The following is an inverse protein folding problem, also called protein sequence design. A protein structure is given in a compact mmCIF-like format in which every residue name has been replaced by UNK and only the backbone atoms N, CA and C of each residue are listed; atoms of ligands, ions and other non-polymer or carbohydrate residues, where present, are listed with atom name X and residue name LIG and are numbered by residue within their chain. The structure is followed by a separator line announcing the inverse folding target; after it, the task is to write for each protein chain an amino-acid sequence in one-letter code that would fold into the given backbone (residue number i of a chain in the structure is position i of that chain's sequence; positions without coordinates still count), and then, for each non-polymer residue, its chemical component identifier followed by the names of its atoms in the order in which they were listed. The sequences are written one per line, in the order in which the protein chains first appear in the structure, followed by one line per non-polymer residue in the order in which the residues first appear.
data_IF_828590504885
#
_entry.id   IF_828590504885
#
_cell.length_a   1.000
_cell.length_b   1.000
_cell.length_c   1.000
_cell.angle_alpha   90.00
_cell.angle_beta   90.00
_cell.angle_gamma   90.00
#
_symmetry.space_group_name_H-M   'P 1'
#
loop_
_entity.id
_entity.type
_entity.pdbx_description
1 polymer ?
#
# COMPACT_ATOMS: atom_id res chain seq x y z
N UNK A 1 -3.91 31.35 9.83
CA UNK A 1 -4.71 30.12 10.90
C UNK A 1 -5.66 29.58 10.46
N UNK A 2 -5.25 28.78 9.83
CA UNK A 2 -6.18 27.86 9.27
C UNK A 2 -7.84 27.23 10.05
N UNK A 3 -8.59 27.20 9.62
CA UNK A 3 -10.11 27.13 9.67
C UNK A 3 -10.36 25.72 10.12
N UNK A 4 -10.02 25.06 10.94
CA UNK A 4 -10.04 23.68 11.15
C UNK A 4 -11.45 22.89 11.54
N UNK A 5 -12.23 23.95 11.48
CA UNK A 5 -13.70 23.32 11.97
C UNK A 5 -14.44 23.36 10.18
N UNK A 6 -13.99 24.65 9.71
CA UNK A 6 -14.41 24.35 8.30
C UNK A 6 -13.98 23.00 7.60
N UNK A 7 -12.47 22.65 7.99
CA UNK A 7 -11.97 21.57 6.98
C UNK A 7 -12.63 20.60 7.72
N UNK A 8 -13.12 20.29 8.78
CA UNK A 8 -13.07 18.94 9.55
C UNK A 8 -15.38 18.84 8.82
N UNK A 9 -15.95 19.95 8.96
CA UNK A 9 -17.11 19.81 8.05
C UNK A 9 -17.10 19.38 6.88
N UNK A 10 -15.81 19.19 6.23
CA UNK A 10 -16.51 18.38 4.86
C UNK A 10 -15.86 16.87 4.73
N UNK A 11 -15.93 16.53 6.06
CA UNK A 11 -15.50 14.98 6.31
C UNK A 11 -16.75 14.21 7.21
N UNK A 12 -16.48 12.61 6.90
CA UNK A 12 -15.65 12.23 5.74
C UNK A 12 -16.47 12.78 4.50
N UNK A 13 -15.56 12.57 3.55
CA UNK A 13 -16.03 12.16 2.31
C UNK A 13 -17.06 11.40 1.92
N UNK A 14 -17.98 11.79 0.56
CA UNK A 14 -18.71 10.90 0.09
C UNK A 14 -17.79 9.91 -0.20
N UNK A 15 -18.50 8.27 -0.32
CA UNK A 15 -17.63 7.29 -0.75
C UNK A 15 -17.84 7.48 -2.65
N UNK A 16 -18.50 8.08 -3.08
CA UNK A 16 -18.74 8.03 -4.33
C UNK A 16 -17.04 9.34 -4.70
N UNK A 17 -17.23 9.91 -3.85
CA UNK A 17 -15.83 11.18 -4.23
C UNK A 17 -14.49 10.82 -3.87
N UNK A 18 -14.37 9.18 -3.60
CA UNK A 18 -13.03 8.50 -2.85
C UNK A 18 -12.47 7.32 -4.40
N UNK A 19 -12.40 7.99 -5.00
CA UNK A 19 -12.29 7.18 -6.46
C UNK A 19 -10.61 6.45 -6.14
N UNK A 20 -10.51 5.31 -6.75
CA UNK A 20 -9.28 3.93 -6.05
C UNK A 20 -8.79 3.73 -4.56
N UNK A 21 -9.79 4.57 -3.79
CA UNK A 21 -9.58 4.40 -2.46
C UNK A 21 -10.40 2.72 -1.86
N UNK A 22 -9.21 2.31 -1.17
CA UNK A 22 -9.79 1.25 -0.30
C UNK A 22 -9.96 0.76 1.62
N UNK A 23 -10.44 -0.03 1.93
CA UNK A 23 -10.74 -0.08 3.19
C UNK A 23 -10.81 -1.77 3.58
N UNK A 24 -9.57 -2.46 4.22
CA UNK A 24 -9.76 -3.48 5.20
C UNK A 24 -10.36 -3.24 6.60
N UNK A 25 -10.76 -4.30 7.10
CA UNK A 25 -11.74 -4.30 8.30
C UNK A 25 -11.75 -5.87 9.09
N UNK A 26 -12.01 -6.11 9.95
CA UNK A 26 -12.39 -7.37 10.73
C UNK A 26 -13.80 -7.14 10.43
N UNK A 27 -14.38 -6.01 11.19
CA UNK A 27 -16.08 -5.47 10.68
C UNK A 27 -16.59 -5.40 9.38
N UNK A 28 -17.22 -6.12 9.11
CA UNK A 28 -18.23 -6.69 7.50
C UNK A 28 -19.21 -5.32 7.93
N UNK A 29 -19.48 -4.80 8.67
CA UNK A 29 -20.59 -4.01 8.87
C UNK A 29 -20.44 -2.30 8.33
N UNK A 30 -18.64 -2.04 8.64
CA UNK A 30 -18.22 -0.80 8.83
C UNK A 30 -17.82 -0.30 6.94
N UNK A 31 -17.84 -0.89 5.99
CA UNK A 31 -17.31 -1.62 4.84
C UNK A 31 -18.66 -0.59 3.69
N UNK A 32 -18.26 0.65 2.92
CA UNK A 32 -18.94 1.52 2.31
C UNK A 32 -19.91 0.27 1.08
N UNK A 33 -21.13 0.50 1.04
CA UNK A 33 -22.10 -0.11 0.68
C UNK A 33 -22.24 -0.84 -0.88
N UNK A 34 -21.53 0.16 -1.83
CA UNK A 34 -21.18 0.20 -3.14
C UNK A 34 -19.93 -0.57 -3.56
N UNK A 35 -19.25 -0.61 -2.50
CA UNK A 35 -18.00 -1.01 -3.17
C UNK A 35 -17.65 -2.28 -3.31
N UNK A 36 -16.91 -2.10 -4.07
CA UNK A 36 -16.52 -4.30 -4.55
C UNK A 36 -15.78 -4.61 -3.21
N UNK A 37 -16.26 -5.53 -2.84
CA UNK A 37 -16.23 -6.46 -1.41
C UNK A 37 -15.54 -8.01 -1.70
N UNK A 38 -14.72 -8.14 -1.02
CA UNK A 38 -13.68 -9.25 -0.53
C UNK A 38 -13.86 -9.81 0.78
N UNK A 39 -13.39 -11.42 1.14
CA UNK A 39 -13.30 -11.41 2.01
C UNK A 39 -11.91 -12.77 2.03
N UNK A 40 -11.20 -12.88 3.38
CA UNK A 40 -10.55 -13.76 3.54
C UNK A 40 -10.47 -14.21 5.02
N UNK A 41 -10.52 -15.23 5.28
CA UNK A 41 -10.69 -15.74 7.24
C UNK A 41 -11.44 -14.78 7.47
N UNK A 42 -10.76 -13.98 8.53
CA UNK A 42 -11.66 -12.60 9.47
C UNK A 42 -11.52 -10.94 8.49
N UNK A 43 -11.04 -11.47 7.17
CA UNK A 43 -10.57 -9.69 6.97
C UNK A 43 -11.58 -9.68 5.68
N UNK A 44 -12.51 -8.41 5.69
CA UNK A 44 -13.27 -7.91 4.43
C UNK A 44 -12.52 -6.32 4.12
N UNK A 45 -12.13 -6.40 2.86
CA UNK A 45 -11.69 -5.76 2.07
C UNK A 45 -13.08 -5.12 1.43
N UNK A 46 -12.61 -3.76 1.05
CA UNK A 46 -13.62 -3.25 0.14
C UNK A 46 -12.72 -2.05 -0.31
N UNK A 47 -12.84 -2.42 -1.80
CA UNK A 47 -12.16 -1.50 -2.90
C UNK A 47 -13.32 -0.56 -3.54
N UNK A 48 -12.93 0.46 -4.13
CA UNK A 48 -13.88 1.63 -4.96
C UNK A 48 -13.29 0.98 -6.20
N UNK A 49 -15.00 1.09 -7.21
CA UNK A 49 -14.92 0.57 -8.25
C UNK A 49 -13.91 0.97 -9.67
N UNK A 50 -13.46 1.65 -8.88
CA UNK A 50 -11.77 2.19 -10.25
C UNK A 50 -10.51 1.79 -9.30
N UNK A 51 -10.92 1.58 -8.61
CA UNK A 51 -9.49 0.38 -7.42
C UNK A 51 -8.79 -0.82 -8.47
N UNK A 52 -7.72 -0.60 -8.70
CA UNK A 52 -7.21 -2.05 -9.23
C UNK A 52 -6.85 -3.03 -8.10
N UNK A 53 -7.43 -4.45 -8.18
CA UNK A 53 -6.99 -5.57 -7.28
C UNK A 53 -6.75 -6.63 -8.11
N UNK A 54 -6.38 -7.11 -7.73
CA UNK A 54 -5.67 -8.51 -7.78
C UNK A 54 -5.60 -9.51 -7.02
N UNK A 55 -6.05 -10.78 -6.78
CA UNK A 55 -5.99 -12.17 -5.89
C UNK A 55 -4.18 -12.08 -5.92
N UNK A 56 -3.75 -12.60 -4.78
CA UNK A 56 -2.73 -13.09 -4.13
C UNK A 56 -3.08 -14.50 -4.16
N UNK A 57 -2.04 -15.62 -4.69
CA UNK A 57 -2.20 -16.91 -4.50
C UNK A 57 -1.23 -17.66 -4.86
N UNK A 58 -1.33 -18.94 -4.02
CA UNK A 58 0.10 -19.76 -4.25
C UNK A 58 0.32 -20.20 -5.67
N UNK A 59 1.29 -20.83 -6.47
CA UNK A 59 1.60 -21.98 -7.10
C UNK A 59 0.45 -22.58 -7.33
N UNK A 60 -0.31 -23.53 -6.35
CA UNK A 60 -1.45 -24.35 -6.07
C UNK A 60 -2.55 -23.74 -5.92
N UNK A 61 -2.93 -22.66 -6.22
CA UNK A 61 -4.00 -21.71 -6.18
C UNK A 61 -4.39 -21.47 -5.39
N UNK A 62 -3.83 -21.47 -3.25
CA UNK A 62 -4.39 -20.86 -2.53
C UNK A 62 -4.11 -19.60 -2.35
N UNK A 63 -5.78 -19.39 -2.58
CA UNK A 63 -5.61 -18.20 -1.91
C UNK A 63 -4.78 -17.40 -1.11
N UNK A 64 -4.10 -16.20 -0.84
CA UNK A 64 -3.21 -15.92 0.35
C UNK A 64 -3.24 -14.29 0.85
N UNK A 65 -4.12 -13.70 -0.19
CA UNK A 65 -4.52 -12.02 0.18
C UNK A 65 -5.16 -11.46 -1.15
N UNK A 66 -4.26 -10.27 -1.16
CA UNK A 66 -4.28 -9.43 -2.52
C UNK A 66 -2.90 -7.90 -2.75
N UNK A 67 -3.17 -7.73 -3.98
CA UNK A 67 -2.15 -6.56 -4.39
C UNK A 67 -3.71 -5.54 -4.86
N UNK A 68 -3.23 -4.49 -4.21
CA UNK A 68 -3.81 -2.86 -4.65
C UNK A 68 -2.98 -2.14 -5.52
N UNK A 69 -3.91 -1.47 -6.63
CA UNK A 69 -2.93 -0.97 -7.50
C UNK A 69 -1.65 -1.17 -8.05
N UNK A 70 -1.30 -2.30 -8.59
CA UNK A 70 -0.47 -2.72 -8.92
C UNK A 70 -0.32 -2.06 -10.53
N UNK A 71 1.08 -1.09 -10.48
CA UNK A 71 1.43 -0.73 -11.68
C UNK A 71 2.26 -1.53 -12.92
N UNK A 72 3.29 -2.20 -11.97
CA UNK A 72 4.16 -3.12 -12.96
C UNK A 72 4.50 -4.53 -11.88
N UNK A 73 4.87 -5.29 -12.79
CA UNK A 73 5.60 -6.33 -12.19
C UNK A 73 7.50 -6.89 -12.91
N UNK A 74 8.27 -6.65 -12.01
CA UNK A 74 9.31 -7.50 -13.47
C UNK A 74 9.75 -8.41 -12.76
N UNK A 75 9.78 -9.06 -13.54
CA UNK A 75 10.62 -10.78 -13.71
C UNK A 75 11.68 -10.53 -14.74
N UNK A 76 12.94 -11.23 -14.32
CA UNK A 76 14.36 -11.02 -14.81
C UNK A 76 14.48 -9.35 -15.60
N UNK A 77 14.00 -8.42 -15.22
CA UNK A 77 14.50 -6.96 -15.93
C UNK A 77 13.37 -6.93 -17.15
N UNK A 78 11.91 -7.64 -17.12
CA UNK A 78 11.43 -7.11 -18.50
C UNK A 78 9.71 -7.28 -17.24
N UNK A 79 9.36 -5.95 -17.78
CA UNK A 79 7.96 -5.49 -17.32
C UNK A 79 6.88 -7.05 -17.94
N UNK A 80 5.98 -7.14 -16.88
CA UNK A 80 4.50 -7.61 -17.24
C UNK A 80 3.23 -7.80 -17.02
N UNK A 81 2.75 -7.13 -17.85
CA UNK A 81 1.12 -6.54 -17.74
C UNK A 81 0.68 -7.63 -16.61
N UNK A 82 -0.09 -6.53 -15.85
CA UNK A 82 -0.33 -7.03 -13.82
C UNK A 82 -1.92 -7.91 -14.43
N UNK A 83 -2.09 -9.22 -14.19
CA UNK A 83 -3.02 -9.97 -14.04
C UNK A 83 -4.17 -9.90 -12.78
N UNK A 84 -4.97 -10.27 -13.21
CA UNK A 84 -5.82 -10.35 -12.30
C UNK A 84 -5.92 -11.37 -10.98
N UNK A 85 -4.84 -12.20 -11.37
CA UNK A 85 -4.52 -13.66 -10.57
C UNK A 85 -3.02 -13.48 -10.56
N UNK A 86 -2.11 -13.00 -9.12
CA UNK A 86 -0.49 -12.96 -9.18
C UNK A 86 -0.29 -13.86 -8.00
N UNK A 87 0.68 -15.03 -9.07
CA UNK A 87 1.15 -16.22 -7.92
C UNK A 87 2.90 -15.97 -7.75
N UNK A 88 2.78 -15.61 -6.17
CA UNK A 88 3.80 -15.61 -5.45
C UNK A 88 4.93 -16.40 -5.90
N UNK A 89 5.14 -17.81 -6.27
CA UNK A 89 6.08 -18.39 -6.93
C UNK A 89 6.47 -19.50 -6.24
N UNK A 90 5.49 -20.02 -5.39
CA UNK A 90 5.67 -21.31 -4.27
C UNK A 90 4.50 -22.30 -4.01
N UNK A 91 5.22 -23.34 -4.33
CA UNK A 91 4.77 -24.73 -3.84
C UNK A 91 4.52 -25.00 -2.52
N UNK A 92 5.04 -24.43 -1.55
CA UNK A 92 5.31 -24.81 -0.56
C UNK A 92 4.55 -23.46 0.94
N UNK A 93 4.76 -23.63 2.28
CA UNK A 93 4.53 -22.57 3.07
C UNK A 93 4.68 -21.03 2.19
N UNK A 94 3.94 -20.13 2.53
CA UNK A 94 4.12 -18.82 2.58
C UNK A 94 5.04 -18.45 3.46
N UNK A 95 6.46 -18.06 3.65
CA UNK A 95 7.28 -17.27 4.42
C UNK A 95 7.73 -15.97 4.29
N UNK A 96 8.64 -15.11 5.14
CA UNK A 96 8.50 -13.25 4.95
C UNK A 96 9.68 -13.49 3.52
N UNK A 97 10.79 -14.64 3.14
CA UNK A 97 11.80 -14.11 2.44
C UNK A 97 11.14 -14.75 1.28
N UNK A 98 10.17 -15.18 0.83
CA UNK A 98 9.25 -15.53 -0.98
C UNK A 98 8.20 -14.04 -0.68
N UNK A 99 7.72 -13.74 0.62
CA UNK A 99 6.92 -12.66 0.11
C UNK A 99 7.92 -10.81 0.07
N UNK A 100 8.85 -11.26 0.80
CA UNK A 100 9.85 -9.71 0.46
C UNK A 100 10.55 -10.09 -1.09
N UNK A 101 11.03 -11.80 -1.43
CA UNK A 101 11.14 -11.39 -2.92
C UNK A 101 10.06 -11.39 -3.97
N UNK A 102 8.86 -11.69 -3.73
CA UNK A 102 7.77 -11.57 -4.71
C UNK A 102 7.73 -9.80 -4.85
N UNK A 103 7.52 -9.40 -3.72
CA UNK A 103 7.15 -7.67 -3.73
C UNK A 103 8.06 -6.84 -4.37
N UNK A 104 9.69 -6.84 -4.02
CA UNK A 104 10.51 -5.86 -3.97
C UNK A 104 12.12 -6.64 -4.58
N UNK A 105 11.81 -7.90 -4.91
CA UNK A 105 12.78 -8.60 -5.66
C UNK A 105 14.09 -8.82 -4.55
N UNK A 106 13.56 -8.65 -3.18
CA UNK A 106 14.44 -8.60 -2.34
C UNK A 106 14.83 -10.08 -2.19
N UNK A 107 16.42 -10.76 -1.70
CA UNK A 107 16.61 -11.53 -1.16
C UNK A 107 16.99 -11.46 0.75
N UNK A 108 17.12 -12.53 1.23
CA UNK A 108 16.98 -12.29 2.80
C UNK A 108 18.31 -11.29 3.67
N UNK A 109 19.19 -10.73 2.86
CA UNK A 109 19.96 -9.74 3.26
C UNK A 109 19.10 -8.38 3.07
N UNK A 110 18.10 -8.60 2.18
CA UNK A 110 17.13 -7.16 1.49
C UNK A 110 18.13 -6.44 0.46
N UNK A 111 18.95 -7.31 -0.39
CA UNK A 111 19.44 -6.94 -1.79
C UNK A 111 18.60 -7.48 -2.50
N UNK A 112 18.06 -6.40 -3.45
CA UNK A 112 17.31 -5.97 -4.33
C UNK A 112 18.18 -6.96 -5.84
N UNK A 113 17.27 -7.80 -6.80
CA UNK A 113 17.76 -7.96 -7.85
C UNK A 113 17.40 -7.71 -8.91
N UNK A 114 16.72 -6.24 -8.82
CA UNK A 114 15.47 -5.76 -9.62
C UNK A 114 14.43 -6.11 -10.16
N UNK A 115 14.12 -7.40 -9.67
CA UNK A 115 12.53 -8.19 -9.88
C UNK A 115 11.40 -7.55 -8.44
N UNK A 116 10.04 -8.03 -8.45
CA UNK A 116 9.15 -7.32 -8.22
C UNK A 116 8.79 -6.17 -8.26
N UNK A 117 7.37 -5.92 -7.30
CA UNK A 117 6.44 -4.73 -8.01
C UNK A 117 7.20 -3.62 -7.79
N UNK A 118 6.81 -2.67 -9.07
CA UNK A 118 7.07 -1.59 -9.01
C UNK A 118 6.05 -0.35 -9.31
N UNK A 119 6.65 0.67 -8.86
CA UNK A 119 5.66 1.43 -8.24
C UNK A 119 4.70 1.98 -7.44
N UNK A 120 3.21 2.05 -7.59
CA UNK A 120 2.40 2.39 -6.52
C UNK A 120 1.66 1.08 -6.63
N UNK A 121 1.45 0.10 -5.33
CA UNK A 121 0.66 -0.48 -4.54
C UNK A 121 0.71 -1.10 -3.18
N UNK A 122 -0.08 -1.84 -3.23
CA UNK A 122 0.10 -2.38 -1.79
C UNK A 122 -0.40 -4.11 -1.28
N UNK A 123 0.48 -4.71 -0.76
CA UNK A 123 0.10 -5.92 -0.75
C UNK A 123 -0.89 -6.24 0.54
N UNK A 124 -1.44 -7.05 0.73
CA UNK A 124 -1.96 -7.56 2.02
C UNK A 124 -2.00 -8.79 1.39
N UNK A 125 -1.09 -9.78 2.78
CA UNK A 125 -0.34 -11.22 2.73
C UNK A 125 -1.49 -11.59 3.77
N UNK A 126 -1.83 -12.83 3.83
CA UNK A 126 -2.74 -13.58 4.73
C UNK A 126 -2.48 -15.12 5.14
N UNK A 127 -1.16 -15.43 5.14
CA UNK A 127 -0.56 -16.69 5.37
C UNK A 127 -1.19 -17.23 6.80
N UNK A 128 -0.71 -18.71 6.96
CA UNK A 128 -0.71 -19.57 7.93
C UNK A 128 -0.27 -18.87 9.18
N UNK A 129 0.66 -18.49 8.96
CA UNK A 129 1.60 -18.06 9.97
C UNK A 129 2.01 -16.40 10.21
N UNK A 130 1.30 -15.46 9.60
CA UNK A 130 1.17 -14.69 9.30
C UNK A 130 0.17 -13.46 8.74
N UNK A 131 -0.08 -12.61 9.15
CA UNK A 131 -1.43 -11.61 8.53
C UNK A 131 -0.70 -10.41 7.85
N UNK A 132 -0.10 -9.44 7.59
CA UNK A 132 0.55 -8.42 6.93
C UNK A 132 -0.20 -7.20 6.12
N UNK A 133 -0.10 -6.12 5.92
CA UNK A 133 0.30 -5.24 4.96
C UNK A 133 1.79 -4.45 4.55
N UNK A 134 2.01 -4.75 3.39
CA UNK A 134 3.26 -4.12 2.66
C UNK A 134 2.93 -3.24 1.79
N UNK A 135 3.64 -2.36 1.92
CA UNK A 135 3.73 -0.57 1.25
C UNK A 135 4.87 -0.93 -0.12
N UNK A 136 4.42 -0.45 -1.36
CA UNK A 136 5.30 0.16 -2.10
C UNK A 136 6.22 1.53 -1.94
N UNK A 137 6.72 1.88 -2.38
CA UNK A 137 8.18 2.49 -1.93
C UNK A 137 7.21 3.98 -1.83
N UNK A 138 6.46 4.41 -2.91
CA UNK A 138 5.75 5.43 -2.99
C UNK A 138 4.24 5.54 -2.40
N UNK A 139 3.56 4.54 -1.96
CA UNK A 139 2.39 4.32 -1.11
C UNK A 139 2.01 4.57 0.63
N UNK A 140 1.16 5.57 0.96
CA UNK A 140 0.87 5.26 2.05
C UNK A 140 -0.58 4.26 2.83
N UNK A 141 -0.72 3.70 3.89
CA UNK A 141 -1.80 3.53 4.29
C UNK A 141 -2.33 4.10 5.61
N UNK A 142 -3.50 4.27 6.09
CA UNK A 142 -3.55 4.60 7.43
C UNK A 142 -3.93 3.15 8.41
N UNK A 143 -4.26 3.53 9.47
CA UNK A 143 -4.92 2.21 10.29
C UNK A 143 -5.15 2.72 11.64
N UNK A 144 -6.35 2.17 12.11
CA UNK A 144 -6.35 2.86 13.34
C UNK A 144 -6.74 1.46 14.41
N UNK A 145 -5.88 1.05 15.66
CA UNK A 145 -5.85 0.18 16.53
C UNK A 145 -6.90 -0.17 17.28
N UNK A 146 -8.16 0.78 17.51
CA UNK A 146 -8.86 0.35 18.20
C UNK A 146 -9.96 -0.41 17.68
N UNK A 147 -10.33 -0.21 16.39
CA UNK A 147 -11.44 -0.35 15.27
C UNK A 147 -10.42 -1.97 14.70
N UNK A 148 -8.94 -1.92 14.52
CA UNK A 148 -8.54 -2.83 13.96
C UNK A 148 -8.86 -2.37 12.45
N UNK A 149 -8.68 -1.62 11.94
CA UNK A 149 -9.16 -0.70 9.86
C UNK A 149 -7.79 -0.25 9.73
N UNK A 150 -7.78 -0.55 8.56
CA UNK A 150 -6.38 0.41 7.66
C UNK A 150 -7.08 0.66 6.38
N UNK A 151 -6.87 1.45 5.92
CA UNK A 151 -7.22 2.24 4.65
C UNK A 151 -6.27 3.26 3.82
N UNK A 152 -6.79 3.20 2.43
CA UNK A 152 -5.77 4.54 1.86
C UNK A 152 -5.96 5.72 2.63
N UNK A 153 -6.75 6.20 3.43
CA UNK A 153 -7.19 7.65 3.70
C UNK A 153 -8.14 7.73 4.99
N UNK A 154 -7.85 8.43 5.77
CA UNK A 154 -8.65 8.38 7.62
C UNK A 154 -10.34 8.70 6.67
N UNK A 155 -10.59 9.38 5.74
CA UNK A 155 -12.16 9.27 5.38
C UNK A 155 -13.04 7.89 5.76
N UNK A 156 -12.06 6.76 5.63
CA UNK A 156 -12.52 5.51 5.61
C UNK A 156 -12.62 5.11 6.76
N UNK A 157 -12.00 5.43 8.12
CA UNK A 157 -12.16 5.18 9.13
C UNK A 157 -12.83 5.96 10.05
N UNK A 158 -13.57 6.95 9.45
CA UNK A 158 -14.90 7.72 10.82
C UNK A 158 -15.55 6.40 11.57
N UNK A 159 -16.06 6.47 12.55
CA UNK A 159 -16.00 8.05 12.98
C UNK A 159 -14.46 8.76 13.20
N UNK A 160 -14.04 9.62 13.85
CA UNK A 160 -12.75 10.27 13.95
C UNK A 160 -12.59 11.52 14.76
N UNK A 161 -11.77 11.92 15.40
CA UNK A 161 -11.80 13.29 15.98
C UNK A 161 -10.13 14.03 15.98
N UNK A 162 -10.12 15.45 15.26
CA UNK A 162 -8.77 16.15 14.80
C UNK A 162 -8.22 16.42 16.18
N UNK A 163 -6.51 16.12 16.44
CA UNK A 163 -6.09 16.36 17.48
C UNK A 163 -5.63 17.98 16.93
N UNK A 164 -6.05 18.72 17.71
CA UNK A 164 -6.29 20.11 17.15
C UNK A 164 -4.65 20.95 17.98
N UNK A 165 -4.72 20.50 19.12
CA UNK A 165 -3.21 20.74 19.62
C UNK A 165 -1.79 20.41 18.35
N UNK A 166 -1.97 19.16 17.97
CA UNK A 166 -0.81 18.68 16.62
C UNK A 166 -1.52 19.56 15.82
N UNK A 167 -2.43 19.76 15.15
CA UNK A 167 -2.96 20.51 13.82
C UNK A 167 -2.60 21.96 13.90
N UNK A 168 -2.46 22.46 15.37
CA UNK A 168 -2.11 23.99 14.93
C UNK A 168 -0.40 24.07 15.22
N UNK A 169 -0.14 22.87 15.75
CA UNK A 169 1.67 22.74 16.12
C UNK A 169 2.55 22.72 14.43
N UNK A 170 1.53 22.07 13.67
CA UNK A 170 2.58 21.72 12.90
C UNK A 170 1.71 22.58 11.53
N UNK A 171 0.64 22.68 11.39
CA UNK A 171 -0.40 23.77 10.26
C UNK A 171 -0.04 23.85 9.01
N UNK A 172 0.05 22.17 8.59
CA UNK A 172 0.32 22.28 7.45
C UNK A 172 0.46 23.42 5.99
N UNK A 173 -0.70 23.73 6.28
CA UNK A 173 -1.23 24.70 5.40
C UNK A 173 -0.75 26.43 5.24
N UNK A 174 -0.22 26.70 6.38
CA UNK A 174 0.44 27.63 7.15
C UNK A 174 1.91 27.33 7.11
N UNK A 175 2.60 26.22 7.07
CA UNK A 175 4.03 26.74 7.32
C UNK A 175 4.39 25.44 6.19
N UNK A 176 3.63 25.04 5.50
CA UNK A 176 4.30 24.11 4.65
C UNK A 176 5.45 22.62 5.14
N UNK A 177 4.52 22.65 6.45
CA UNK A 177 5.20 21.70 7.28
C UNK A 177 4.42 20.29 6.81
N UNK A 178 4.66 19.27 7.16
CA UNK A 178 4.35 17.80 7.14
C UNK A 178 4.33 17.09 8.50
N UNK A 179 3.16 16.08 8.67
CA UNK A 179 2.90 15.51 9.88
C UNK A 179 4.51 14.41 9.92
N UNK A 180 5.07 14.09 10.41
CA UNK A 180 6.19 13.32 10.39
C UNK A 180 5.94 11.88 11.51
N UNK A 181 6.61 10.93 11.17
CA UNK A 181 7.07 9.83 12.30
C UNK A 181 5.56 8.91 12.33
N UNK A 182 4.93 8.97 11.43
CA UNK A 182 3.69 8.10 11.43
C UNK A 182 2.40 9.11 11.65
N UNK A 183 2.69 9.93 12.09
CA UNK A 183 1.44 10.91 12.68
C UNK A 183 0.34 11.25 11.72
N UNK A 184 -0.72 11.79 12.08
CA UNK A 184 -1.70 12.11 11.19
C UNK A 184 -2.37 13.59 11.98
N UNK A 185 -3.55 14.10 11.54
CA UNK A 185 -4.00 15.10 11.77
C UNK A 185 -4.89 14.83 12.96
N UNK A 186 -5.29 13.45 13.04
CA UNK A 186 -6.13 12.87 14.03
C UNK A 186 -5.87 11.70 15.00
N UNK A 187 -6.61 12.27 15.96
CA UNK A 187 -6.41 11.41 17.36
C UNK A 187 -6.64 9.19 16.66
N UNK A 188 -5.99 8.26 17.52
CA UNK A 188 -5.91 7.36 17.18
C UNK A 188 -5.40 6.80 15.79
N UNK A 189 -5.41 7.42 14.74
CA UNK A 189 -4.98 7.47 13.27
C UNK A 189 -3.66 7.59 12.65
N UNK A 190 -2.97 6.10 12.89
CA UNK A 190 -1.21 6.51 12.68
C UNK A 190 -1.22 6.09 11.18
N UNK A 191 0.09 6.43 10.37
CA UNK A 191 0.32 6.38 9.34
C UNK A 191 1.21 5.21 9.07
N UNK A 192 0.98 4.19 8.19
CA UNK A 192 2.28 3.06 7.89
C UNK A 192 2.93 3.77 6.92
N UNK A 193 4.60 3.86 7.29
CA UNK A 193 5.58 3.84 6.31
C UNK A 193 6.04 3.66 5.40
N UNK A 194 6.17 3.95 4.49
CA UNK A 194 7.29 2.62 3.23
C UNK A 194 8.66 2.31 4.26
N UNK A 195 9.01 0.85 3.76
CA UNK A 195 9.92 0.05 4.09
C UNK A 195 9.38 -0.52 6.16
N UNK A 196 8.00 -0.38 6.37
CA UNK A 196 7.23 -0.80 7.16
C UNK A 196 6.33 -1.62 6.52
N UNK A 197 6.03 -3.41 7.05
CA UNK A 197 4.64 -3.64 7.38
C UNK A 197 3.79 -3.54 8.60
N UNK A 198 2.34 -3.30 8.53
CA UNK A 198 2.03 -3.45 9.58
C UNK A 198 1.73 -5.05 10.00
N UNK A 199 1.74 -5.53 11.07
CA UNK A 199 1.05 -6.97 11.51
C UNK A 199 -0.11 -6.69 11.81
N UNK A 200 -0.84 -7.29 11.33
CA UNK A 200 -2.24 -7.52 11.23
C UNK A 200 -2.91 -8.06 12.66
N UNK A 201 -2.11 -8.86 13.00
CA UNK A 201 -1.86 -9.29 14.74
C UNK A 201 -1.97 -8.55 15.84
N UNK A 202 -0.72 -7.55 15.98
CA UNK A 202 -0.72 -6.76 16.82
C UNK A 202 -0.71 -5.60 16.34
N UNK A 203 -1.27 -5.00 15.46
CA UNK A 203 -1.60 -3.73 14.69
C UNK A 203 -0.44 -2.89 15.12
N UNK A 204 0.32 -3.28 14.76
CA UNK A 204 2.30 -2.49 15.05
C UNK A 204 2.71 -2.60 14.18
N UNK A 205 3.17 -1.12 12.94
CA UNK A 205 4.43 -1.29 12.35
C UNK A 205 6.08 -1.79 12.87
N UNK A 206 5.95 -2.51 11.40
CA UNK A 206 6.99 -3.69 11.44
C UNK A 206 8.57 -2.77 10.34
N UNK A 207 9.75 -2.95 10.98
CA UNK A 207 10.58 -1.87 9.63
C UNK A 207 11.06 -3.30 9.39
N UNK A 208 11.26 -3.74 8.33
CA UNK A 208 11.78 -4.81 7.19
C UNK A 208 12.66 -4.58 6.71
N UNK A 209 12.38 -2.91 6.26
CA UNK A 209 13.87 -2.91 5.36
C UNK A 209 14.56 -1.40 6.53
N UNK A 210 15.97 -1.14 5.99
CA UNK A 210 17.02 -2.09 5.57
C UNK A 210 17.20 -3.14 6.44
N UNK A 211 17.94 -4.45 5.92
CA UNK A 211 18.18 -5.66 7.02
C UNK A 211 19.73 -5.53 7.54
N UNK A 212 20.48 -4.76 6.65
CA UNK A 212 21.63 -4.93 6.49
C UNK A 212 21.99 -3.27 6.16
N UNK A 213 23.97 -2.89 7.18
CA UNK A 213 24.11 -1.91 6.36
C UNK A 213 24.32 -1.59 4.58
N UNK A 214 24.31 -0.60 4.04
CA UNK A 214 24.28 -0.53 2.83
C UNK A 214 25.48 -0.34 2.17
N UNK A 215 26.12 -1.05 0.94
CA UNK A 215 27.31 -0.53 0.53
C UNK A 215 27.13 0.62 0.17
N UNK A 216 28.62 1.66 -0.32
CA UNK A 216 28.61 2.99 -0.54
C UNK A 216 29.09 2.94 -1.96
N UNK A 217 28.42 3.43 -2.98
CA UNK A 217 28.51 3.66 -4.46
C UNK A 217 29.19 4.96 -4.60
N UNK A 218 30.43 5.50 -5.76
CA UNK A 218 30.51 6.77 -6.17
C UNK A 218 29.60 7.33 -6.51
N UNK A 219 29.20 8.60 -6.10
CA UNK A 219 28.56 9.29 -7.06
C UNK A 219 27.78 9.00 -8.32
N UNK A 220 29.00 8.95 -9.19
CA UNK A 220 28.84 8.99 -10.83
C UNK A 220 28.35 7.81 -10.76
N UNK A 221 28.72 6.58 -10.15
CA UNK A 221 27.78 5.36 -10.42
C UNK A 221 26.61 5.41 -9.53
N UNK A 222 26.20 6.09 -9.17
CA UNK A 222 24.55 6.04 -8.06
C UNK A 222 23.88 6.20 -8.87
N UNK A 223 24.45 7.75 -9.31
CA UNK A 223 23.58 8.20 -10.23
C UNK A 223 23.29 7.73 -11.90
N UNK A 224 24.21 6.62 -12.64
CA UNK A 224 24.06 5.99 -13.48
C UNK A 224 23.12 5.09 -13.30
N UNK A 225 22.95 4.42 -12.32
CA UNK A 225 22.25 3.25 -12.16
C UNK A 225 20.74 3.91 -11.82
N UNK A 226 20.61 4.99 -10.60
CA UNK A 226 18.97 5.73 -10.96
C UNK A 226 18.96 5.79 -12.05
N UNK A 227 19.43 6.84 -13.31
CA UNK A 227 19.38 6.89 -14.59
C UNK A 227 18.88 5.81 -15.30
N UNK A 228 19.47 4.53 -15.54
CA UNK A 228 19.15 3.61 -16.18
C UNK A 228 18.14 2.88 -15.68
N UNK A 229 17.60 2.74 -14.27
CA UNK A 229 16.90 2.37 -13.70
C UNK A 229 15.27 3.18 -14.01
N UNK A 230 15.02 4.46 -13.96
CA UNK A 230 14.14 5.77 -13.78
C UNK A 230 13.72 5.29 -15.38
N UNK A 231 14.64 5.46 -16.76
CA UNK A 231 14.61 5.15 -18.30
C UNK A 231 13.63 3.63 -18.56
N UNK A 232 14.47 2.34 -17.99
CA UNK A 232 13.68 1.29 -18.08
C UNK A 232 12.00 1.12 -17.19
N UNK A 233 12.04 1.88 -16.29
CA UNK A 233 10.21 2.01 -15.74
C UNK A 233 9.79 2.56 -16.54
N UNK A 234 10.34 4.28 -16.89
CA UNK A 234 9.18 5.20 -17.99
C UNK A 234 9.03 4.12 -19.52
N UNK A 235 10.14 3.79 -19.85
CA UNK A 235 10.02 2.45 -21.32
C UNK A 235 9.03 1.70 -20.81
N UNK A 236 8.86 0.94 -19.53
CA UNK A 236 8.32 0.02 -19.21
C UNK A 236 6.79 0.33 -19.24
N UNK A 237 6.46 1.50 -18.98
CA UNK A 237 5.04 1.94 -18.36
C UNK A 237 4.88 2.10 -19.84
N UNK A 238 5.38 2.91 -21.23
CA UNK A 238 5.14 3.79 -22.05
C UNK A 238 4.83 2.44 -23.16
N UNK A 239 5.56 1.22 -22.99
CA UNK A 239 5.51 0.22 -23.74
C UNK A 239 4.30 -0.76 -23.32
N UNK A 240 4.12 -1.10 -22.67
CA UNK A 240 3.37 -2.24 -21.28
C UNK A 240 1.71 -1.47 -21.22
N UNK A 241 1.59 -0.45 -21.87
CA UNK A 241 0.29 0.21 -21.78
C UNK A 241 -0.46 -0.07 -22.96
N UNK A 242 -1.49 -1.04 -23.20
CA UNK A 242 -2.80 -0.55 -23.50
C UNK A 242 -3.21 -0.20 -22.39
N UNK A 243 -3.32 1.08 -22.93
CA UNK A 243 -4.30 1.79 -21.19
C UNK A 243 -5.56 1.53 -21.31
N UNK A 244 -5.77 0.80 -20.48
CA UNK A 244 -7.00 0.23 -19.91
C UNK A 244 -7.64 1.80 -19.02
N UNK A 245 -7.71 3.22 -19.94
CA UNK A 245 -8.12 3.72 -19.31
C UNK A 245 -9.96 3.11 -18.99
N UNK A 246 -10.22 3.48 -17.76
CA UNK A 246 -11.69 2.75 -17.72
C UNK A 246 -12.43 3.92 -18.54
N UNK A 247 -13.37 3.39 -19.47
CA UNK A 247 -14.21 3.64 -20.13
C UNK A 247 -15.44 3.80 -19.06
N UNK A 248 -15.78 5.30 -18.92
CA UNK A 248 -16.81 5.96 -17.94
C UNK A 248 -18.04 4.82 -18.23
N UNK A 249 -18.46 4.23 -17.35
CA UNK A 249 -19.58 3.33 -17.86
C UNK A 249 -21.03 4.69 -17.97
N UNK A 250 -21.13 4.80 -19.64
CA UNK A 250 -21.89 5.63 -19.58
C UNK A 250 -23.53 5.14 -19.09
#
# INVERSE_FOLDING_TARGET
MTNFDELDAIYPLKTDDLPRQWVLSQQKGDLPGEWQKRSLGRWHLACHPDARLAQLQTDKGAHVGWVIEPMLHTVSGKATPYPDIVRLGSDGPVDDALVENFLYGRNASGHSDGTGLEGMWIAIVLAADFERIYLGPIHSAVFERSTRRVATSHNLLAPFSRNLELSKSVDPLATQNYYSFGLTAFDGIERLLPNHYLDLHSFEPVRHWPKSTFRTLDGPTAAGRMIDHGRRIVKDIATGQEMVIPRKCS
#
